data_IF_731707579892
#
_entry.id   IF_731707579892
#
_cell.length_a   1.000
_cell.length_b   1.000
_cell.length_c   1.000
_cell.angle_alpha   90.00
_cell.angle_beta   90.00
_cell.angle_gamma   90.00
#
_symmetry.space_group_name_H-M   'P 1'
#
loop_
_entity.id
_entity.type
_entity.pdbx_description
1 polymer ?
#
# COMPACT_ATOMS: atom_id res chain seq x y z
N UNK A 1 -6.18 -5.40 9.87
CA UNK A 1 -6.63 -4.25 9.59
C UNK A 1 -6.09 -3.32 9.52
N UNK A 2 -5.51 -2.25 8.34
CA UNK A 2 -4.40 -1.64 8.47
C UNK A 2 -4.55 -0.15 7.59
N UNK A 3 -4.05 0.73 7.58
CA UNK A 3 -3.61 2.25 6.81
C UNK A 3 -3.46 1.67 5.08
N UNK A 4 -4.62 2.48 4.46
CA UNK A 4 -4.51 2.49 3.18
C UNK A 4 -3.90 3.68 2.88
N UNK A 5 -3.05 3.82 2.15
CA UNK A 5 -2.12 5.17 1.55
C UNK A 5 -3.04 5.67 0.25
N UNK A 6 -4.05 5.21 -0.22
CA UNK A 6 -4.58 6.21 -1.53
C UNK A 6 -6.13 6.47 -0.95
N UNK A 7 -6.33 6.04 0.28
CA UNK A 7 -7.82 7.11 0.84
C UNK A 7 -7.79 7.80 1.82
N UNK A 8 -6.65 7.29 2.60
CA UNK A 8 -5.89 7.80 4.06
C UNK A 8 -6.73 7.81 4.67
N UNK A 9 -6.70 6.22 5.27
CA UNK A 9 -8.05 5.94 6.40
C UNK A 9 -7.53 4.14 6.64
N UNK A 10 -7.45 3.61 7.40
CA UNK A 10 -8.08 2.45 8.56
C UNK A 10 -9.22 1.69 6.95
N UNK A 11 -8.88 0.70 6.59
CA UNK A 11 -9.30 -0.50 5.68
C UNK A 11 -8.87 -2.14 6.28
N UNK A 12 -9.89 -2.74 6.17
CA UNK A 12 -9.76 -4.37 5.54
C UNK A 12 -8.88 -4.53 4.80
N UNK A 13 -8.51 -5.76 4.63
CA UNK A 13 -7.95 -6.35 3.55
C UNK A 13 -6.55 -5.46 2.37
N UNK A 14 -6.33 -4.60 3.81
CA UNK A 14 -4.88 -3.83 2.67
C UNK A 14 -3.66 -4.57 2.40
N UNK A 15 -3.27 -4.53 1.19
CA UNK A 15 -1.85 -5.23 0.66
C UNK A 15 -0.66 -4.50 0.48
N UNK A 16 0.46 -4.80 0.42
CA UNK A 16 1.36 -4.05 0.17
C UNK A 16 1.36 -3.42 -0.92
N UNK A 17 1.84 -2.67 -1.50
CA UNK A 17 1.41 -2.08 -2.99
C UNK A 17 3.26 -1.96 -3.47
N UNK A 18 4.10 -1.08 -2.76
CA UNK A 18 5.52 -0.89 -2.86
C UNK A 18 5.95 -0.62 -1.31
N UNK A 19 7.18 -0.82 -1.52
CA UNK A 19 8.11 -0.26 -0.59
C UNK A 19 8.76 0.62 -1.50
N UNK A 20 8.78 1.59 -0.44
CA UNK A 20 9.56 2.92 -0.37
C UNK A 20 10.90 2.89 0.01
N UNK A 21 11.86 3.04 -0.93
CA UNK A 21 13.24 2.67 -0.32
C UNK A 21 13.69 4.35 -0.04
N UNK A 22 13.96 4.46 1.46
CA UNK A 22 14.39 5.95 1.65
C UNK A 22 15.35 6.06 1.83
N UNK A 23 16.01 7.22 1.25
CA UNK A 23 17.13 7.75 1.41
C UNK A 23 17.25 8.94 2.73
N UNK A 24 15.74 8.46 4.05
CA UNK A 24 15.55 8.98 4.70
C UNK A 24 15.26 8.51 6.09
N UNK A 25 15.68 9.28 7.11
CA UNK A 25 16.07 8.15 8.46
C UNK A 25 15.06 7.87 9.38
N UNK A 26 13.89 7.85 8.46
CA UNK A 26 12.86 7.57 9.31
C UNK A 26 12.00 6.89 8.54
N UNK A 27 12.18 5.00 8.92
CA UNK A 27 11.37 4.18 8.88
C UNK A 27 10.48 3.97 7.32
N UNK A 28 11.48 3.03 6.51
CA UNK A 28 10.61 2.95 5.67
C UNK A 28 9.31 1.92 5.88
N UNK A 29 8.36 2.89 5.17
CA UNK A 29 7.15 2.86 5.32
C UNK A 29 6.69 2.28 4.28
N UNK A 30 6.22 0.83 4.09
CA UNK A 30 5.69 0.52 2.34
C UNK A 30 4.24 1.31 2.71
N UNK A 31 3.85 1.58 0.88
CA UNK A 31 2.45 1.92 0.86
C UNK A 31 1.58 0.78 0.13
N UNK A 32 0.70 0.31 1.37
CA UNK A 32 -0.61 0.00 1.34
C UNK A 32 -1.63 0.32 0.60
N UNK A 33 -2.75 -0.53 -0.03
CA UNK A 33 -3.89 -0.19 -0.13
C UNK A 33 -5.33 -1.19 0.14
N UNK A 34 -6.33 -0.91 0.11
CA UNK A 34 -7.30 -1.68 0.58
C UNK A 34 -7.97 -2.27 -0.65
N UNK A 35 -8.73 -3.49 -0.85
CA UNK A 35 -9.57 -3.85 -2.27
C UNK A 35 -10.17 -3.00 -3.12
N UNK A 36 -10.83 -1.83 -2.78
CA UNK A 36 -11.27 -1.06 -3.36
C UNK A 36 -10.15 -0.19 -3.94
N UNK A 37 -9.21 0.39 -3.07
CA UNK A 37 -8.50 1.63 -4.17
C UNK A 37 -7.63 0.74 -4.64
N UNK A 38 -7.48 -0.68 -4.41
CA UNK A 38 -6.52 -1.23 -5.90
C UNK A 38 -7.52 -1.55 -6.86
N UNK A 39 -8.89 -1.81 -6.90
CA UNK A 39 -9.86 -1.59 -8.11
C UNK A 39 -9.28 -0.39 -8.83
N UNK A 40 -9.96 0.80 -8.03
CA UNK A 40 -10.36 2.04 -8.83
C UNK A 40 -9.00 2.69 -9.15
N UNK A 41 -7.54 2.18 -8.83
CA UNK A 41 -6.27 2.99 -9.19
C UNK A 41 -5.74 1.78 -10.04
N UNK A 42 -5.77 0.69 -10.52
CA UNK A 42 -5.13 -0.40 -11.15
C UNK A 42 -4.31 -0.59 -10.11
N UNK A 43 -4.60 -0.83 -8.88
CA UNK A 43 -3.01 -1.37 -8.13
C UNK A 43 -2.50 -2.84 -8.13
N UNK A 44 -1.67 -3.23 -8.74
CA UNK A 44 -0.64 -4.65 -8.39
C UNK A 44 -0.05 -4.87 -6.98
N UNK A 45 -0.73 -5.48 -5.87
CA UNK A 45 -0.30 -5.94 -4.61
C UNK A 45 1.38 -6.24 -5.03
N UNK A 46 2.78 -5.79 -4.55
CA UNK A 46 4.00 -6.15 -4.69
C UNK A 46 3.89 -7.51 -4.08
N UNK A 47 3.41 -8.58 -3.65
CA UNK A 47 3.51 -10.29 -3.70
C UNK A 47 2.69 -10.74 -4.72
N UNK A 48 1.81 -10.24 -6.09
CA UNK A 48 1.74 -10.39 -7.08
C UNK A 48 1.98 -9.67 -8.34
N UNK A 49 3.38 -9.28 -8.33
CA UNK A 49 4.64 -9.29 -9.33
C UNK A 49 5.56 -9.96 -9.48
N UNK A 50 5.71 -10.32 -10.83
CA UNK A 50 6.59 -11.08 -11.02
C UNK A 50 8.08 -10.82 -10.66
#
# INVERSE_FOLDING_TARGET
FGWCAWHQNYARGVRLISVQDQGSAFGDTGRFACRPCRHAYDLVPLADRP
#
